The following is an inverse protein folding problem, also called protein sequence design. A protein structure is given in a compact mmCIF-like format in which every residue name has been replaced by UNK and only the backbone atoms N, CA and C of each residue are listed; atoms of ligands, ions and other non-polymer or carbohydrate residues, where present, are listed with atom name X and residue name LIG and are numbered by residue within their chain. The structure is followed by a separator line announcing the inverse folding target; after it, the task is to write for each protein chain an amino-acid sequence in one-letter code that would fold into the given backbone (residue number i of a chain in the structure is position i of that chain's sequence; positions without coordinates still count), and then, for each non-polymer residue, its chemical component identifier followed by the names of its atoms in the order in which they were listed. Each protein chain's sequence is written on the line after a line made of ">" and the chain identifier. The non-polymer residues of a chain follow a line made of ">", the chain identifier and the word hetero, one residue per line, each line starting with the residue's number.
data_IF_417348151459
#
_entry.id   IF_417348151459
#
_cell.length_a   1.000
_cell.length_b   1.000
_cell.length_c   1.000
_cell.angle_alpha   90.00
_cell.angle_beta   90.00
_cell.angle_gamma   90.00
#
_symmetry.space_group_name_H-M   'P 1'
#
loop_
_entity.id
_entity.type
_entity.pdbx_description
1 polymer ?
#
# COMPACT_ATOMS: atom_id res chain seq x y z
N UNK A 1 12.25 -6.29 -7.08
CA UNK A 1 12.82 -4.80 -8.49
C UNK A 1 11.50 -3.96 -8.38
N UNK A 2 10.58 -4.30 -8.69
CA UNK A 2 9.13 -3.49 -8.28
C UNK A 2 9.16 -2.59 -7.23
N UNK A 3 9.25 -2.99 -6.44
CA UNK A 3 9.35 -2.08 -4.95
C UNK A 3 10.08 -1.01 -4.88
N UNK A 4 11.49 -1.38 -5.28
CA UNK A 4 12.32 -0.38 -5.05
C UNK A 4 11.78 0.98 -6.03
N UNK A 5 11.51 0.49 -7.43
CA UNK A 5 10.83 1.51 -8.12
C UNK A 5 9.89 2.43 -7.86
N UNK A 6 8.94 1.78 -6.97
CA UNK A 6 7.83 2.41 -6.24
C UNK A 6 7.94 3.34 -5.05
N UNK A 7 9.28 2.82 -4.57
CA UNK A 7 9.76 3.69 -3.32
C UNK A 7 11.10 4.82 -4.36
N UNK A 8 11.20 4.63 -5.21
CA UNK A 8 11.50 6.06 -6.10
C UNK A 8 10.54 7.28 -6.66
N UNK A 9 9.80 6.14 -7.60
CA UNK A 9 8.70 7.18 -7.75
C UNK A 9 8.16 7.81 -6.34
N UNK A 10 7.61 7.08 -5.26
CA UNK A 10 6.96 7.84 -3.68
C UNK A 10 7.97 9.01 -3.14
N UNK A 11 9.33 8.62 -3.32
CA UNK A 11 10.08 9.57 -2.70
C UNK A 11 10.26 11.07 -3.85
N UNK A 12 10.43 11.01 -5.08
CA UNK A 12 10.58 11.95 -6.08
C UNK A 12 9.12 12.49 -6.36
N UNK A 13 7.60 12.06 -5.73
CA UNK A 13 6.30 12.74 -6.03
C UNK A 13 6.43 13.43 -4.25
N UNK A 14 6.95 12.94 -3.45
CA UNK A 14 6.83 13.68 -2.09
C UNK A 14 7.48 14.82 -2.25
N UNK A 15 9.25 14.88 -2.72
CA UNK A 15 9.89 16.06 -3.05
C UNK A 15 9.00 16.81 -3.65
N UNK A 16 8.54 16.52 -4.94
CA UNK A 16 7.54 17.65 -5.62
C UNK A 16 6.35 18.35 -4.67
N UNK A 17 5.96 17.75 -3.98
CA UNK A 17 4.82 18.11 -3.06
C UNK A 17 5.16 19.02 -1.71
N UNK A 18 6.46 18.25 -1.24
CA UNK A 18 7.16 19.50 -0.10
C UNK A 18 7.94 20.97 -1.08
N UNK A 19 8.27 20.93 -2.30
CA UNK A 19 8.54 21.79 -3.45
C UNK A 19 7.41 23.04 -3.26
N UNK A 20 6.67 22.16 -3.95
CA UNK A 20 5.14 22.88 -3.95
C UNK A 20 4.64 24.02 -2.65
N UNK A 21 4.40 22.90 -1.48
CA UNK A 21 3.96 23.36 -0.19
C UNK A 21 5.19 24.68 0.19
N UNK A 22 6.35 25.32 -0.46
CA UNK A 22 6.84 26.16 -0.19
C UNK A 22 6.54 27.49 -0.80
N UNK A 23 5.88 27.19 -2.08
CA UNK A 23 5.78 28.44 -2.65
C UNK A 23 4.38 28.85 -2.57
N UNK A 24 3.48 27.68 -2.31
CA UNK A 24 1.62 28.06 -2.35
C UNK A 24 1.56 27.99 -0.70
N UNK A 25 1.27 28.78 0.24
CA UNK A 25 0.87 28.71 1.64
C UNK A 25 -0.56 28.14 1.79
N UNK A 26 -1.25 28.92 0.65
CA UNK A 26 -2.89 28.08 1.10
C UNK A 26 -3.06 26.47 0.73
N UNK A 27 -1.62 26.00 -0.39
CA UNK A 27 -2.14 24.53 -0.43
C UNK A 27 -1.18 23.65 0.36
N UNK A 28 -0.43 24.37 1.21
CA UNK A 28 0.88 24.04 2.24
C UNK A 28 0.14 22.92 3.08
N UNK A 29 -0.78 22.55 3.71
CA UNK A 29 -1.59 21.63 4.48
C UNK A 29 -1.96 20.81 4.00
N UNK A 30 -2.34 20.52 2.60
CA UNK A 30 -3.04 19.65 1.84
C UNK A 30 -1.63 18.55 1.42
N UNK A 31 -0.97 19.58 0.35
CA UNK A 31 0.34 18.89 -0.10
C UNK A 31 0.86 18.20 1.25
N UNK A 32 1.21 18.66 2.20
CA UNK A 32 2.15 17.95 3.00
C UNK A 32 1.24 16.46 4.09
N UNK A 33 -0.17 16.81 4.10
CA UNK A 33 -0.93 15.85 4.26
C UNK A 33 -1.06 14.32 3.22
N UNK A 34 -0.92 15.32 2.23
CA UNK A 34 -0.98 14.08 0.29
C UNK A 34 0.67 13.05 0.99
N UNK A 35 1.75 14.33 0.95
CA UNK A 35 3.09 13.25 0.76
C UNK A 35 2.99 12.72 2.22
N UNK A 36 2.42 13.07 3.69
CA UNK A 36 2.17 11.65 4.18
C UNK A 36 1.84 10.64 4.25
N UNK A 37 0.88 10.91 3.42
CA UNK A 37 0.12 9.86 3.43
C UNK A 37 0.31 8.67 2.24
N UNK A 38 1.22 9.23 1.09
CA UNK A 38 2.08 8.41 0.28
C UNK A 38 3.47 8.01 0.52
N UNK A 39 3.76 8.67 1.82
CA UNK A 39 4.86 8.28 2.58
C UNK A 39 4.68 6.82 3.45
N UNK A 40 3.20 6.80 4.17
CA UNK A 40 3.10 5.64 4.91
C UNK A 40 2.84 4.54 4.13
N UNK A 41 2.14 5.18 2.75
CA UNK A 41 1.69 3.78 1.95
C UNK A 41 3.04 3.20 1.28
N UNK A 42 4.08 4.06 1.09
CA UNK A 42 5.19 3.54 0.64
C UNK A 42 6.21 2.78 1.61
N UNK A 43 6.19 3.06 3.08
CA UNK A 43 6.45 2.66 3.49
C UNK A 43 5.93 0.71 4.18
N UNK A 44 4.69 1.19 3.92
CA UNK A 44 3.86 -0.04 4.03
C UNK A 44 4.58 -1.53 3.50
N UNK A 45 4.91 -2.11 4.53
CA UNK A 45 6.22 -2.87 4.32
C UNK A 45 6.06 -4.21 4.34
N UNK A 46 6.66 -4.99 3.06
CA UNK A 46 6.54 -6.34 2.89
C UNK A 46 6.51 -7.31 4.54
N UNK A 47 7.28 -6.19 5.01
CA UNK A 47 7.29 -6.99 6.35
C UNK A 47 6.32 -7.43 7.12
N UNK A 48 5.22 -5.81 7.35
CA UNK A 48 4.36 -6.10 8.05
C UNK A 48 2.66 -7.24 7.31
N UNK A 49 3.37 -7.04 5.79
CA UNK A 49 2.11 -8.06 5.24
C UNK A 49 2.47 -9.44 5.88
N UNK A 50 4.20 -9.36 5.56
CA UNK A 50 4.58 -10.84 6.26
C UNK A 50 4.54 -11.50 8.11
N UNK A 51 4.42 -10.31 8.43
CA UNK A 51 3.62 -10.24 10.13
C UNK A 51 2.38 -10.63 10.20
N UNK A 52 1.54 -9.56 9.02
CA UNK A 52 0.13 -10.13 9.70
C UNK A 52 -0.61 -11.36 8.61
N UNK A 53 0.61 -11.62 7.41
CA UNK A 53 0.30 -12.71 7.09
C UNK A 53 0.68 -14.19 7.91
N UNK A 54 1.34 -14.11 8.94
CA UNK A 54 1.62 -14.92 9.79
C UNK A 54 1.51 -15.05 10.92
N UNK A 55 0.73 -14.15 10.95
CA UNK A 55 -0.21 -13.63 12.71
C UNK A 55 -1.57 -14.30 12.40
N UNK A 56 -2.03 -14.29 10.81
CA UNK A 56 -3.69 -14.52 10.66
C UNK A 56 -3.46 -16.15 10.46
N UNK A 57 -2.16 -16.53 9.56
CA UNK A 57 -2.07 -18.64 9.95
C UNK A 57 -2.29 -18.68 11.21
N UNK A 58 -1.88 -18.23 12.54
CA UNK A 58 -1.47 -19.11 13.79
C UNK A 58 -2.61 -18.29 14.60
N UNK A 59 -3.11 -17.49 14.22
CA UNK A 59 -4.38 -16.89 15.34
C UNK A 59 -5.68 -17.34 15.13
N UNK A 60 -6.41 -17.10 13.69
CA UNK A 60 -7.25 -17.12 13.20
C UNK A 60 -7.99 -18.75 13.36
N UNK A 61 -8.62 -19.37 14.64
CA UNK A 61 -8.78 -20.68 14.56
C UNK A 61 -10.20 -21.00 13.54
N UNK A 62 -10.96 -19.44 12.88
CA UNK A 62 -11.71 -19.84 11.61
C UNK A 62 -11.35 -20.21 10.72
N UNK A 63 -12.04 -21.42 10.25
CA UNK A 63 -11.03 -22.21 8.76
C UNK A 63 -12.23 -21.50 7.73
N UNK A 64 -13.15 -20.88 7.39
CA UNK A 64 -13.38 -20.35 6.66
C UNK A 64 -12.63 -19.27 6.19
N UNK A 65 -12.19 -18.21 7.05
CA UNK A 65 -11.34 -17.40 7.08
C UNK A 65 -9.99 -17.73 6.53
N UNK A 66 -9.08 -18.96 6.84
CA UNK A 66 -8.00 -19.26 6.42
C UNK A 66 -8.58 -20.07 4.91
N UNK A 67 -9.62 -20.64 4.32
CA UNK A 67 -9.78 -20.63 3.20
C UNK A 67 -9.80 -19.44 2.33
N UNK A 68 -10.35 -18.36 2.71
CA UNK A 68 -10.21 -17.14 2.27
C UNK A 68 -9.26 -16.23 1.86
N UNK A 69 -8.01 -16.69 2.62
CA UNK A 69 -6.99 -16.34 2.54
C UNK A 69 -5.98 -17.06 1.76
N UNK A 70 -6.30 -18.41 1.88
CA UNK A 70 -5.37 -18.95 0.63
C UNK A 70 -5.64 -19.06 -0.80
N UNK A 71 -7.23 -18.59 -1.08
CA UNK A 71 -7.84 -18.37 -1.95
C UNK A 71 -6.96 -16.95 -2.63
N UNK A 72 -7.23 -15.65 -2.17
CA UNK A 72 -6.68 -15.12 -2.01
C UNK A 72 -5.05 -14.83 -2.87
N UNK A 73 -4.56 -15.74 -1.92
CA UNK A 73 -2.97 -15.85 -1.93
C UNK A 73 -3.04 -16.50 -3.01
N UNK A 74 -3.71 -17.74 -3.49
CA UNK A 74 -3.40 -18.79 -4.85
C UNK A 74 -3.70 -17.63 -6.00
N UNK A 75 -4.31 -16.96 -6.06
CA UNK A 75 -5.14 -16.23 -6.94
C UNK A 75 -4.26 -15.03 -6.97
N UNK A 76 -3.35 -14.40 -6.08
CA UNK A 76 -2.12 -13.49 -6.64
C UNK A 76 -0.97 -14.10 -6.97
N UNK A 77 -0.70 -15.61 -6.67
CA UNK A 77 0.43 -16.06 -6.99
C UNK A 77 0.35 -16.41 -8.74
N UNK A 78 -1.18 -16.63 -8.85
CA UNK A 78 -1.62 -17.05 -10.99
C UNK A 78 -1.36 -15.22 -11.01
N UNK A 79 -1.41 -14.46 -10.82
CA UNK A 79 -1.21 -13.21 -11.20
C UNK A 79 0.13 -12.88 -11.44
N UNK A 80 0.90 -13.20 -10.88
CA UNK A 80 2.07 -13.12 -10.46
C UNK A 80 2.88 -13.65 -11.58
N UNK A 81 2.77 -15.08 -11.86
CA UNK A 81 3.22 -16.45 -12.50
C UNK A 81 2.61 -15.83 -13.90
N UNK A 82 1.52 -15.34 -14.53
CA UNK A 82 1.35 -14.66 -15.63
C UNK A 82 1.46 -13.31 -16.36
N UNK A 83 1.89 -12.32 -15.09
CA UNK A 83 2.87 -11.22 -15.09
C UNK A 83 4.02 -11.74 -15.81
N UNK A 84 4.87 -12.51 -15.26
CA UNK A 84 5.88 -13.05 -15.68
C UNK A 84 6.50 -13.83 -16.93
N UNK A 85 5.00 -14.41 -17.35
CA UNK A 85 5.12 -14.86 -18.54
C UNK A 85 4.77 -14.08 -19.63
N UNK A 86 3.53 -12.58 -18.95
CA UNK A 86 4.19 -11.85 -20.09
C UNK A 86 4.77 -11.00 -20.38
N UNK A 87 6.06 -10.99 -19.73
CA UNK A 87 7.04 -10.50 -19.45
C UNK A 87 7.89 -10.80 -21.10
N UNK A 88 8.13 -12.34 -20.57
CA UNK A 88 8.84 -13.48 -21.50
C UNK A 88 8.63 -13.35 -22.98
N UNK A 89 7.21 -13.30 -22.92
CA UNK A 89 6.62 -13.72 -24.30
C UNK A 89 6.33 -12.04 -24.87
N UNK A 90 6.40 -11.04 -24.53
CA UNK A 90 6.73 -9.73 -24.86
C UNK A 90 8.13 -9.25 -25.39
N UNK A 91 9.21 -10.12 -24.72
CA UNK A 91 11.03 -9.88 -25.30
C UNK A 91 11.06 -10.69 -26.38
N UNK A 92 9.85 -11.88 -26.18
CA UNK A 92 10.48 -13.03 -27.45
C UNK A 92 9.34 -12.77 -28.77
N UNK A 93 8.78 -11.55 -28.84
CA UNK A 93 8.20 -11.40 -29.87
C UNK A 93 6.93 -12.23 -30.58
N UNK A 94 6.28 -13.05 -29.10
CA UNK A 94 5.27 -13.43 -29.49
C UNK A 94 3.76 -12.51 -29.87
N UNK A 95 3.01 -13.02 -30.46
CA UNK A 95 1.59 -12.52 -31.71
C UNK A 95 1.19 -11.89 -29.89
N UNK A 96 0.45 -10.75 -30.47
CA UNK A 96 0.08 -9.33 -29.99
C UNK A 96 -1.13 -10.48 -29.35
N UNK A 97 -1.70 -11.51 -30.34
CA UNK A 97 -3.20 -11.98 -29.46
C UNK A 97 -3.40 -13.07 -28.25
N UNK A 98 -1.60 -13.76 -28.31
CA UNK A 98 -1.46 -14.10 -27.17
C UNK A 98 -1.14 -13.32 -25.84
N UNK A 99 -0.52 -12.59 -26.50
CA UNK A 99 -0.42 -11.36 -25.29
C UNK A 99 -1.74 -10.86 -24.42
N UNK A 100 -2.69 -10.87 -25.72
CA UNK A 100 -3.81 -10.34 -25.23
C UNK A 100 -4.96 -11.23 -24.23
N UNK A 101 -4.60 -12.59 -24.80
CA UNK A 101 -5.31 -13.51 -23.86
C UNK A 101 -4.51 -13.96 -22.24
N UNK A 102 -3.28 -13.66 -22.39
CA UNK A 102 -2.88 -13.49 -20.91
C UNK A 102 -3.20 -11.92 -20.33
N UNK A 103 -3.41 -10.67 -21.00
CA UNK A 103 -3.94 -9.87 -20.39
C UNK A 103 -5.45 -9.96 -19.95
N UNK A 104 -6.21 -10.59 -20.38
CA UNK A 104 -7.53 -10.39 -20.34
C UNK A 104 -7.80 -11.71 -19.18
N UNK A 105 -6.61 -12.73 -18.81
CA UNK A 105 -6.51 -13.98 -17.73
C UNK A 105 -6.22 -12.99 -16.71
N UNK A 106 -5.29 -12.08 -16.84
CA UNK A 106 -5.01 -11.32 -15.26
C UNK A 106 -6.02 -10.51 -15.27
N UNK A 107 -6.51 -9.98 -15.62
CA UNK A 107 -7.71 -8.95 -15.61
C UNK A 107 -8.69 -9.84 -14.94
N UNK A 108 -9.84 -11.05 -15.52
CA UNK A 108 -10.12 -11.94 -14.63
C UNK A 108 -9.76 -12.51 -13.01
N UNK A 109 -8.77 -13.32 -13.03
CA UNK A 109 -7.95 -12.85 -11.93
C UNK A 109 -7.99 -12.16 -10.81
N UNK A 110 -7.44 -10.52 -11.49
CA UNK A 110 -7.21 -9.74 -10.57
C UNK A 110 -9.12 -9.45 -9.81
N UNK A 111 -10.15 -9.40 -11.08
CA UNK A 111 -11.64 -9.11 -10.65
C UNK A 111 -11.88 -10.26 -9.38
N UNK A 112 -11.64 -11.22 -9.33
CA UNK A 112 -11.74 -12.67 -8.79
C UNK A 112 -10.85 -12.40 -7.23
N UNK A 113 -9.93 -11.85 -7.31
CA UNK A 113 -9.38 -11.43 -6.18
C UNK A 113 -9.77 -10.28 -5.43
N UNK A 114 -9.98 -9.52 -6.02
CA UNK A 114 -10.89 -7.99 -5.44
C UNK A 114 -12.58 -8.70 -4.88
N UNK A 115 -13.10 -9.53 -5.72
CA UNK A 115 -14.09 -10.26 -4.75
C UNK A 115 -13.68 -11.04 -3.33
N UNK A 116 -12.78 -11.57 -3.55
CA UNK A 116 -12.70 -12.57 -2.29
C UNK A 116 -12.26 -11.21 -0.93
N UNK A 117 -11.33 -10.44 -1.48
CA UNK A 117 -11.21 -9.43 -0.37
C UNK A 117 -11.79 -8.53 -0.47
N UNK A 118 -12.99 -8.15 -0.94
CA UNK A 118 -14.11 -7.58 -0.39
C UNK A 118 -14.85 -8.30 0.66
N UNK A 119 -15.15 -9.71 0.16
CA UNK A 119 -15.85 -11.08 1.20
C UNK A 119 -14.81 -11.15 2.31
N UNK A 120 -13.69 -10.71 2.51
CA UNK A 120 -13.07 -11.19 3.47
C UNK A 120 -13.14 -9.54 4.40
N UNK A 121 -13.03 -8.30 3.72
CA UNK A 121 -13.44 -7.05 4.42
C UNK A 121 -14.68 -7.21 5.04
N UNK A 122 -15.91 -7.96 4.76
CA UNK A 122 -17.32 -7.50 5.20
C UNK A 122 -17.37 -8.42 6.32
N UNK A 123 -16.76 -9.92 5.96
CA UNK A 123 -16.91 -10.44 6.95
C UNK A 123 -15.94 -10.67 8.39
N UNK A 124 -14.62 -10.15 8.05
CA UNK A 124 -13.40 -10.27 8.82
C UNK A 124 -12.66 -9.02 9.09
N UNK A 125 -13.79 -7.87 9.29
CA UNK A 125 -12.78 -6.51 9.37
C UNK A 125 -11.76 -6.19 10.17
N UNK A 126 -11.73 -7.10 11.13
CA UNK A 126 -10.54 -7.27 11.86
C UNK A 126 -9.26 -7.55 11.22
N UNK A 127 -9.54 -9.00 10.75
CA UNK A 127 -8.37 -9.64 10.05
C UNK A 127 -7.80 -8.68 9.02
N UNK A 128 -8.62 -8.37 7.90
CA UNK A 128 -8.29 -6.94 6.97
C UNK A 128 -7.82 -6.16 7.44
N UNK A 129 -8.32 -5.33 8.41
CA UNK A 129 -7.11 -4.53 8.52
C UNK A 129 -5.89 -4.78 8.72
N UNK A 130 -5.67 -5.94 9.95
CA UNK A 130 -4.23 -6.08 10.02
C UNK A 130 -3.45 -6.39 8.45
N UNK A 131 -4.09 -6.59 7.52
CA UNK A 131 -2.97 -7.46 6.53
C UNK A 131 -3.26 -6.54 5.55
N UNK A 132 -3.96 -5.76 5.53
CA UNK A 132 -4.17 -4.51 4.66
C UNK A 132 -4.44 -3.23 5.08
N UNK A 133 -3.45 -2.72 6.07
CA UNK A 133 -3.62 -1.69 7.18
C UNK A 133 -4.02 0.18 6.01
N UNK A 134 -5.00 0.55 6.63
CA UNK A 134 -5.19 1.93 5.54
C UNK A 134 -4.05 2.82 5.92
N UNK A 135 -3.44 3.47 5.14
CA UNK A 135 -3.02 4.92 5.55
C UNK A 135 -3.34 5.77 6.54
N UNK A 136 -2.63 6.02 7.24
CA UNK A 136 -3.41 7.07 8.87
C UNK A 136 -2.99 8.38 8.11
N UNK A 137 -4.54 9.38 8.32
CA UNK A 137 -4.12 10.59 7.87
C UNK A 137 -3.68 11.79 9.05
N UNK A 138 -2.65 12.88 8.90
CA UNK A 138 -2.50 13.29 9.80
C UNK A 138 -3.24 14.09 10.92
N UNK A 139 -4.87 14.30 10.23
CA UNK A 139 -6.37 14.74 11.14
C UNK A 139 -6.60 13.45 12.12
N UNK A 140 -6.37 12.39 11.48
CA UNK A 140 -6.88 10.82 12.29
C UNK A 140 -5.77 10.64 13.38
N UNK A 141 -4.74 10.99 12.83
CA UNK A 141 -3.19 11.00 14.01
C UNK A 141 -3.60 11.82 15.13
N UNK A 142 -3.88 13.22 14.81
CA UNK A 142 -3.70 14.00 15.61
C UNK A 142 -5.07 14.01 16.74
N UNK A 143 -6.23 13.39 16.40
CA UNK A 143 -7.14 13.20 17.08
C UNK A 143 -6.80 12.14 18.25
N UNK A 144 -6.14 11.02 17.93
CA UNK A 144 -5.50 10.40 19.15
C UNK A 144 -4.37 10.79 19.73
N UNK A 145 -3.58 12.07 20.08
CA UNK A 145 -2.40 12.13 20.73
C UNK A 145 -2.94 13.00 21.52
N UNK A 146 -3.07 12.94 23.03
CA UNK A 146 -2.87 14.27 23.83
C UNK A 146 -2.01 15.19 24.00
N UNK A 147 -2.48 16.72 24.75
CA UNK A 147 -2.06 17.69 24.61
C UNK A 147 -0.69 17.78 24.71
N UNK A 148 0.11 17.01 25.48
CA UNK A 148 1.90 16.89 25.93
C UNK A 148 2.11 15.89 24.73
N UNK A 149 1.52 15.52 23.93
CA UNK A 149 1.99 14.40 23.17
C UNK A 149 2.74 14.89 21.56
N UNK A 150 3.57 14.46 20.99
CA UNK A 150 4.23 14.88 19.36
C UNK A 150 4.32 13.44 18.93
N UNK A 151 3.81 12.97 18.06
CA UNK A 151 4.13 11.70 17.13
C UNK A 151 5.20 12.60 16.02
N UNK A 152 6.50 12.36 15.98
CA UNK A 152 7.41 12.39 14.87
C UNK A 152 7.51 10.81 14.33
N UNK A 153 7.40 11.53 13.04
CA UNK A 153 7.70 9.89 12.01
C UNK A 153 8.83 10.83 10.80
N UNK A 154 9.30 9.24 9.85
CA UNK A 154 10.10 10.17 8.81
C UNK A 154 9.70 8.92 7.85
N UNK A 155 10.10 9.49 6.78
CA UNK A 155 10.09 8.33 5.82
C UNK A 155 12.02 8.63 5.07
N UNK A 156 12.51 7.42 5.13
CA UNK A 156 14.31 7.80 4.44
C UNK A 156 13.90 7.21 2.62
N UNK A 157 14.00 8.25 1.93
CA UNK A 157 14.00 7.95 0.73
C UNK A 157 16.15 7.73 0.63
N UNK A 158 16.11 7.14 -0.70
CA UNK A 158 17.52 7.39 -1.47
C UNK A 158 18.39 8.52 -1.64
N UNK A 159 17.72 9.63 -1.78
CA UNK A 159 18.06 11.16 -2.15
C UNK A 159 18.23 11.96 -0.98
N UNK A 160 16.93 11.70 -0.63
CA UNK A 160 16.31 12.79 0.54
C UNK A 160 15.53 11.76 1.56
N UNK A 161 15.65 12.43 2.64
CA UNK A 161 14.44 12.14 3.69
C UNK A 161 13.35 13.22 4.27
N UNK A 162 12.48 12.85 5.10
CA UNK A 162 11.53 13.59 5.05
C UNK A 162 10.85 13.27 6.35
N UNK A 163 10.23 14.15 7.54
CA UNK A 163 10.00 13.96 8.85
C UNK A 163 8.71 15.08 8.92
N UNK A 164 7.67 14.53 9.71
CA UNK A 164 6.54 14.77 10.30
C UNK A 164 6.44 15.23 11.65
N UNK A 165 6.56 16.18 12.17
CA UNK A 165 6.21 16.28 13.57
C UNK A 165 4.87 16.35 13.59
N UNK A 166 3.79 15.72 14.23
CA UNK A 166 2.39 15.92 14.77
C UNK A 166 1.97 15.64 15.94
N UNK A 167 1.49 16.81 16.36
CA UNK A 167 0.61 17.05 17.74
C UNK A 167 -1.10 17.22 17.65
N UNK A 168 -1.65 17.28 18.74
CA UNK A 168 -2.85 17.08 18.82
C UNK A 168 -3.86 18.29 17.79
N UNK A 169 -3.25 19.48 17.62
CA UNK A 169 -3.75 20.40 16.55
C UNK A 169 -3.08 20.01 14.99
N UNK A 170 -2.59 19.00 14.69
CA UNK A 170 -1.56 18.60 13.53
C UNK A 170 -0.55 19.06 13.08
N UNK A 171 -0.13 19.44 12.03
CA UNK A 171 1.10 19.75 12.12
C UNK A 171 1.71 20.64 12.95
N UNK A 172 3.20 20.44 13.18
CA UNK A 172 3.97 21.01 14.37
C UNK A 172 4.46 22.19 12.85
N UNK A 173 4.60 22.97 12.78
CA UNK A 173 5.41 24.11 11.81
C UNK A 173 6.77 24.63 12.35
#
# INVERSE_FOLDING_TARGET
>A
KAQRRFALIAESYISLLFAEAKTDKNLEKNLVSEAFLLADLARGSSVQKALAQSTARTGFKDKRLAEFARTEQDLQRKINSLNELLLNISQSGASASAQDKIRSDISSLRSERNSVKKDIENRYPEYFDLVEPKPISIDRTAKILNQNEVLVTWYFGERQSFVWAIHQNGLSN
#
